data_IF_192818649171
#
_entry.id   IF_192818649171
#
_cell.length_a   1.000
_cell.length_b   1.000
_cell.length_c   1.000
_cell.angle_alpha   90.00
_cell.angle_beta   90.00
_cell.angle_gamma   90.00
#
_symmetry.space_group_name_H-M   'P 1'
#
loop_
_entity.id
_entity.type
_entity.pdbx_description
1 polymer ?
#
# COMPACT_ATOMS: atom_id res chain seq x y z
N UNK A 1 -19.21 3.97 -3.32
CA UNK A 1 -18.47 3.95 -2.22
C UNK A 1 -16.93 4.32 -2.27
N UNK A 2 -16.02 4.58 -1.26
CA UNK A 2 -14.39 5.22 -1.34
C UNK A 2 -14.17 3.46 -1.90
N UNK A 3 -13.47 3.63 -2.96
CA UNK A 3 -12.54 2.12 -3.54
C UNK A 3 -11.12 2.32 -2.54
N UNK A 4 -11.26 2.22 -1.99
CA UNK A 4 -10.06 2.30 -0.63
C UNK A 4 -9.18 0.72 -0.37
N UNK A 5 -7.98 0.63 -0.65
CA UNK A 5 -7.69 -0.88 -0.05
C UNK A 5 -6.43 -0.29 0.94
N UNK A 6 -6.44 -0.89 2.51
CA UNK A 6 -5.50 -0.68 3.14
C UNK A 6 -4.47 -1.67 2.55
N UNK A 7 -3.11 -0.88 3.17
CA UNK A 7 -1.62 -2.19 2.81
C UNK A 7 -1.36 -2.29 4.35
N UNK A 8 -1.14 -3.66 4.62
CA UNK A 8 -0.74 -4.18 5.43
C UNK A 8 0.41 -4.89 5.45
N UNK A 9 1.62 -4.83 6.15
CA UNK A 9 2.80 -5.33 6.40
C UNK A 9 2.38 -6.69 7.40
N UNK A 10 2.87 -7.74 6.93
CA UNK A 10 2.62 -8.83 7.31
C UNK A 10 4.13 -10.12 6.96
N UNK A 11 4.48 -10.18 6.29
CA UNK A 11 5.98 -11.07 5.70
C UNK A 11 6.74 -11.04 6.25
N UNK A 12 7.47 -10.29 6.89
CA UNK A 12 8.60 -9.83 7.39
C UNK A 12 8.04 -8.93 9.03
N UNK A 13 7.04 -8.88 9.66
CA UNK A 13 6.91 -8.48 10.47
C UNK A 13 6.60 -9.59 11.77
N UNK A 14 6.32 -9.12 13.03
CA UNK A 14 6.05 -10.07 13.89
C UNK A 14 4.64 -9.81 14.60
N UNK A 15 4.04 -9.06 13.39
CA UNK A 15 2.21 -8.96 13.38
C UNK A 15 1.86 -8.31 12.22
N UNK A 16 0.55 -8.51 11.82
CA UNK A 16 0.20 -7.26 10.93
C UNK A 16 0.03 -5.75 11.34
N UNK A 17 0.49 -4.92 10.36
CA UNK A 17 0.86 -3.55 10.57
C UNK A 17 0.13 -2.69 9.45
N UNK A 18 -1.01 -1.68 9.33
CA UNK A 18 -1.37 -1.02 8.91
C UNK A 18 -0.72 0.03 8.11
N UNK A 19 -0.21 0.03 6.66
CA UNK A 19 0.69 0.92 6.09
C UNK A 19 0.71 2.00 5.62
N UNK A 20 -0.68 1.74 4.92
CA UNK A 20 -1.24 3.00 4.26
C UNK A 20 -2.97 2.69 3.63
N UNK A 21 -2.90 3.43 3.57
CA UNK A 21 -3.98 3.65 2.34
C UNK A 21 -4.42 4.33 1.09
N UNK A 22 -4.58 3.60 -0.13
CA UNK A 22 -4.65 3.95 -1.06
C UNK A 22 -6.19 4.09 -1.94
N UNK A 23 -6.30 5.28 -2.30
CA UNK A 23 -7.47 5.42 -3.64
C UNK A 23 -7.32 4.78 -4.20
N UNK A 24 -7.92 4.20 -4.75
CA UNK A 24 -7.76 3.61 -5.90
C UNK A 24 -8.95 3.78 -7.28
N UNK A 25 -9.18 4.62 -6.96
CA UNK A 25 -11.04 5.33 -8.05
C UNK A 25 -11.70 4.47 -8.02
N UNK A 26 -12.73 4.96 -8.69
CA UNK A 26 -14.46 4.36 -8.52
C UNK A 26 -14.34 3.12 -9.84
N UNK A 27 -13.50 3.28 -10.48
CA UNK A 27 -13.88 2.64 -12.02
C UNK A 27 -13.37 1.52 -11.98
N UNK A 28 -11.79 1.44 -10.96
CA UNK A 28 -11.12 -0.04 -10.92
C UNK A 28 -12.30 -1.06 -10.46
N UNK A 29 -12.30 -2.64 -11.14
CA UNK A 29 -12.57 -4.08 -10.52
C UNK A 29 -12.09 -4.46 -9.29
N UNK A 30 -12.61 -4.92 -8.43
CA UNK A 30 -11.53 -5.30 -7.17
C UNK A 30 -9.95 -5.99 -7.43
N UNK A 31 -9.88 -6.63 -8.29
CA UNK A 31 -8.67 -7.06 -8.56
C UNK A 31 -7.39 -5.94 -9.40
N UNK A 32 -8.38 -4.55 -9.67
CA UNK A 32 -7.96 -3.67 -10.47
C UNK A 32 -7.43 -2.83 -9.10
N UNK A 33 -7.99 -2.70 -8.12
CA UNK A 33 -8.06 -2.22 -7.00
C UNK A 33 -6.80 -2.53 -5.97
N UNK A 34 -6.76 -3.42 -6.05
CA UNK A 34 -5.99 -4.33 -5.02
C UNK A 34 -3.99 -4.49 -5.89
N UNK A 35 -4.26 -4.24 -7.54
CA UNK A 35 -3.21 -4.45 -8.34
C UNK A 35 -2.19 -2.26 -7.93
N UNK A 36 -3.20 -1.84 -8.37
CA UNK A 36 -3.05 -0.45 -7.74
C UNK A 36 -2.54 0.08 -6.60
N UNK A 37 -2.94 -0.48 -5.72
CA UNK A 37 -2.35 -0.37 -4.09
C UNK A 37 -1.04 -1.38 -3.87
N UNK A 38 -0.80 -2.22 -5.01
CA UNK A 38 0.30 -3.02 -4.57
C UNK A 38 1.54 -1.63 -5.18
N UNK A 39 1.00 -1.71 -6.74
CA UNK A 39 1.90 -0.93 -7.63
C UNK A 39 2.35 0.62 -6.76
N UNK A 40 1.57 1.41 -6.28
CA UNK A 40 1.47 2.53 -5.55
C UNK A 40 2.36 2.11 -4.46
N UNK A 41 2.56 0.93 -4.04
CA UNK A 41 3.54 0.99 -2.65
C UNK A 41 5.38 0.02 -2.91
N UNK A 42 5.30 -0.15 -3.83
CA UNK A 42 6.26 -0.85 -4.69
C UNK A 42 7.11 0.08 -5.37
N UNK A 43 7.05 1.16 -5.64
CA UNK A 43 8.26 1.98 -6.37
C UNK A 43 9.48 2.62 -5.52
N UNK A 44 10.51 2.00 -6.23
CA UNK A 44 12.03 1.72 -6.33
C UNK A 44 12.89 3.14 -6.33
N UNK A 45 12.05 3.98 -7.22
CA UNK A 45 13.11 5.22 -6.99
C UNK A 45 13.58 5.84 -6.74
N UNK A 46 11.92 6.25 -5.86
CA UNK A 46 11.43 7.13 -4.76
C UNK A 46 10.98 6.68 -3.84
N UNK A 47 11.35 6.74 -2.82
CA UNK A 47 10.60 6.39 -1.23
C UNK A 47 8.93 6.17 -1.47
N UNK A 48 7.88 5.62 -1.83
CA UNK A 48 6.56 5.61 -2.01
C UNK A 48 5.77 6.78 -0.82
N UNK A 49 6.48 6.15 0.42
CA UNK A 49 6.39 7.05 1.29
C UNK A 49 6.93 8.43 1.64
N UNK A 50 7.63 8.90 1.08
CA UNK A 50 7.91 10.37 1.02
C UNK A 50 6.89 11.21 0.46
N UNK A 51 6.64 12.58 1.19
CA UNK A 51 4.92 13.20 1.28
C UNK A 51 5.44 14.11 -0.39
N UNK A 52 4.85 15.20 -0.77
CA UNK A 52 4.59 16.01 -1.87
C UNK A 52 6.01 16.70 -1.78
N UNK A 53 7.31 16.89 -0.81
CA UNK A 53 8.15 17.83 -0.91
C UNK A 53 9.33 16.69 -0.35
N UNK A 54 10.77 16.66 -0.92
CA UNK A 54 11.79 16.22 -0.28
C UNK A 54 12.94 16.91 0.87
N UNK A 55 13.44 16.35 1.96
CA UNK A 55 14.06 16.78 3.33
C UNK A 55 14.35 18.51 2.41
N UNK A 56 14.88 18.44 1.39
CA UNK A 56 15.22 20.03 0.74
C UNK A 56 14.46 21.00 0.19
N UNK A 57 12.76 20.52 0.35
CA UNK A 57 12.16 21.35 0.35
C UNK A 57 11.62 21.27 -1.53
N UNK A 58 12.27 20.45 -2.02
CA UNK A 58 11.74 20.49 -3.88
C UNK A 58 11.05 19.28 -3.58
N UNK A 59 9.83 19.60 -5.00
CA UNK A 59 9.04 18.73 -5.28
C UNK A 59 9.02 17.47 -5.06
N UNK A 60 8.39 16.55 -4.52
CA UNK A 60 8.70 15.13 -5.05
C UNK A 60 7.95 14.67 -5.98
N UNK A 61 8.40 14.67 -7.71
CA UNK A 61 7.46 14.28 -8.70
C UNK A 61 6.79 13.03 -8.82
N UNK A 62 7.73 11.78 -7.79
CA UNK A 62 6.97 10.70 -8.12
C UNK A 62 5.83 10.86 -6.71
N UNK A 63 5.43 11.28 -5.99
CA UNK A 63 4.61 11.38 -5.05
C UNK A 63 3.18 11.14 -6.14
N UNK A 64 2.84 10.19 -4.95
CA UNK A 64 1.26 9.73 -5.20
C UNK A 64 0.52 10.33 -4.64
N UNK A 65 -0.92 11.09 -4.70
CA UNK A 65 -1.55 11.94 -3.94
C UNK A 65 -2.68 10.66 -3.74
N UNK A 66 -2.79 9.46 -4.21
CA UNK A 66 -4.47 8.43 -4.19
C UNK A 66 -3.08 7.87 -2.43
N UNK A 67 -2.00 7.92 -1.64
CA UNK A 67 -1.27 6.50 -1.20
C UNK A 67 -1.13 8.29 0.37
N UNK A 68 -2.28 7.57 1.22
CA UNK A 68 -2.15 7.99 2.48
C UNK A 68 -1.32 7.31 3.43
N UNK A 69 0.08 7.21 3.72
CA UNK A 69 1.00 7.07 4.63
C UNK A 69 -0.17 6.37 6.48
N UNK A 70 -0.08 5.75 7.02
CA UNK A 70 -0.29 5.14 8.06
C UNK A 70 0.82 4.74 9.35
N UNK A 71 1.84 4.24 8.49
CA UNK A 71 3.49 3.23 9.18
C UNK A 71 4.27 4.37 9.41
N UNK A 72 4.72 4.38 10.75
CA UNK A 72 5.96 4.95 11.38
C UNK A 72 7.29 4.85 9.99
N UNK A 73 7.76 5.55 9.49
CA UNK A 73 8.94 6.03 9.05
C UNK A 73 9.88 5.54 10.00
N UNK A 74 11.01 4.70 9.45
CA UNK A 74 12.43 4.64 9.75
C UNK A 74 13.03 6.13 9.99
N UNK A 75 14.18 6.11 10.87
CA UNK A 75 15.24 7.32 10.69
C UNK A 75 15.76 7.57 9.46
N UNK A 76 15.75 7.26 8.29
CA UNK A 76 15.62 7.45 6.90
C UNK A 76 14.36 7.78 6.51
N UNK A 77 13.44 8.15 7.00
CA UNK A 77 12.45 8.22 6.87
C UNK A 77 11.83 7.02 5.32
N UNK A 78 12.11 6.10 5.60
CA UNK A 78 11.81 5.01 4.74
C UNK A 78 10.62 4.00 4.99
N UNK A 79 9.58 3.53 4.09
CA UNK A 79 8.68 2.26 4.50
C UNK A 79 9.28 1.29 3.65
N UNK A 80 9.19 0.29 3.98
CA UNK A 80 9.65 -1.02 3.63
C UNK A 80 8.21 -1.08 1.75
N UNK A 81 8.56 -1.60 0.79
CA UNK A 81 7.93 -1.69 -0.51
C UNK A 81 6.75 -3.18 -0.17
N UNK A 82 5.88 -3.27 -0.67
CA UNK A 82 4.88 -4.45 -0.09
C UNK A 82 5.28 -5.49 -1.11
N UNK A 83 5.20 -6.55 -0.22
CA UNK A 83 5.59 -8.08 -1.03
C UNK A 83 4.94 -8.62 -0.99
N UNK A 84 5.12 -9.66 -1.31
CA UNK A 84 5.00 -11.04 -1.42
C UNK A 84 4.72 -12.00 -0.01
N UNK A 85 3.48 -12.12 0.24
CA UNK A 85 3.04 -12.33 2.21
C UNK A 85 2.69 -11.50 2.81
N UNK A 86 2.38 -9.84 2.27
CA UNK A 86 1.78 -9.16 2.90
C UNK A 86 0.36 -9.26 2.44
N UNK A 87 -0.62 -8.33 3.35
CA UNK A 87 -2.23 -8.37 2.99
C UNK A 87 -2.10 -7.14 2.57
N UNK A 88 -3.37 -7.24 1.94
CA UNK A 88 -4.33 -5.92 1.63
C UNK A 88 -6.05 -6.23 2.13
N UNK A 89 -6.41 -4.70 2.94
CA UNK A 89 -7.76 -5.22 2.80
C UNK A 89 -8.72 -4.30 2.31
N UNK A 90 -9.62 -4.74 1.55
CA UNK A 90 -10.39 -4.17 0.74
C UNK A 90 -11.99 -4.80 0.87
N UNK A 91 -12.84 -3.85 1.04
CA UNK A 91 -14.33 -4.18 1.40
C UNK A 91 -14.48 -5.18 2.37
N UNK A 92 -13.80 -5.26 3.15
CA UNK A 92 -14.04 -6.14 4.58
C UNK A 92 -13.21 -7.31 4.27
N UNK A 93 -12.81 -7.72 3.19
CA UNK A 93 -12.10 -8.94 2.50
C UNK A 93 -10.37 -8.80 2.78
N UNK A 94 -9.71 -9.69 3.57
CA UNK A 94 -8.06 -9.78 3.31
C UNK A 94 -7.70 -10.90 2.27
N UNK A 95 -7.03 -9.73 1.36
CA UNK A 95 -6.08 -10.75 0.02
C UNK A 95 -4.77 -10.83 0.25
N UNK A 96 -3.68 -12.13 0.57
CA UNK A 96 -2.49 -11.85 0.62
C UNK A 96 -1.80 -11.70 -0.46
N UNK A 97 -0.82 -11.00 -0.98
CA UNK A 97 -0.11 -11.21 -2.63
C UNK A 97 0.29 -11.90 -2.62
N UNK A 98 0.24 -12.78 -3.81
CA UNK A 98 0.87 -14.31 -3.93
C UNK A 98 1.96 -13.81 -4.94
N UNK A 99 2.69 -15.12 -5.36
CA UNK A 99 3.98 -15.24 -6.09
C UNK A 99 2.96 -14.89 -7.70
N UNK A 100 1.65 -14.89 -7.84
CA UNK A 100 0.75 -14.19 -9.18
C UNK A 100 -0.64 -13.85 -9.15
N UNK A 101 -0.57 -12.27 -8.43
CA UNK A 101 -2.04 -11.84 -8.37
C UNK A 101 -1.81 -11.46 -6.52
N UNK A 102 -3.30 -12.06 -6.26
CA UNK A 102 -4.00 -11.96 -5.03
C UNK A 102 -4.50 -13.06 -4.07
N UNK A 103 -4.65 -13.58 -3.46
CA UNK A 103 -5.25 -14.93 -2.82
C UNK A 103 -5.75 -14.39 -1.80
N UNK A 104 -7.55 -15.02 -1.39
CA UNK A 104 -7.96 -14.43 -0.46
C UNK A 104 -7.88 -15.35 0.99
N UNK A 105 -7.88 -14.83 2.09
CA UNK A 105 -7.28 -15.36 3.30
C UNK A 105 -7.99 -15.63 3.97
N UNK A 106 -9.10 -14.51 4.71
CA UNK A 106 -10.44 -14.41 5.07
C UNK A 106 -11.17 -13.37 4.83
N UNK A 107 -12.96 -13.94 4.93
CA UNK A 107 -13.51 -12.75 4.64
C UNK A 107 -14.30 -12.48 6.24
N UNK A 108 -14.09 -11.29 6.37
CA UNK A 108 -14.55 -10.55 7.69
C UNK A 108 -15.71 -10.77 7.61
N UNK A 109 -16.65 -11.67 8.19
CA UNK A 109 -17.87 -11.89 8.53
C UNK A 109 -18.06 -10.85 9.62
#
# INVERSE_FOLDING_TARGET
MKNEVTVIHTAYEDGPKAVAKVEAGPELSDMGALEYAFRATQNSTEKWAIGPFHSNGEPNSEHNPDVTVLGEKDDDDWIRSTSVGDELLYEGRRYRVDEYGFKLVTETS
#
